data_IF_184222784638
#
_entry.id   IF_184222784638
#
_cell.length_a   1.000
_cell.length_b   1.000
_cell.length_c   1.000
_cell.angle_alpha   90.00
_cell.angle_beta   90.00
_cell.angle_gamma   90.00
#
_symmetry.space_group_name_H-M   'P 1'
#
loop_
_entity.id
_entity.type
_entity.pdbx_description
1 polymer ?
#
# COMPACT_ATOMS: atom_id res chain seq x y z
N UNK A 1 -0.93 -7.17 16.82
CA UNK A 1 -1.81 -8.20 16.24
C UNK A 1 -2.38 -9.61 16.85
N UNK A 2 -3.39 -9.57 16.89
CA UNK A 2 -4.28 -10.53 17.71
C UNK A 2 -4.14 -11.72 16.79
N UNK A 3 -4.15 -12.83 17.29
CA UNK A 3 -4.36 -14.21 16.49
C UNK A 3 -5.17 -14.50 15.64
N UNK A 4 -6.03 -13.96 15.77
CA UNK A 4 -7.31 -14.09 14.36
C UNK A 4 -6.86 -13.09 12.95
N UNK A 5 -5.43 -11.88 13.44
CA UNK A 5 -5.36 -11.60 12.11
C UNK A 5 -4.32 -12.00 11.45
N UNK A 6 -3.55 -12.79 12.47
CA UNK A 6 -2.30 -13.88 12.02
C UNK A 6 -3.20 -14.98 11.08
N UNK A 7 -4.48 -15.29 11.27
CA UNK A 7 -5.20 -16.57 10.99
C UNK A 7 -5.81 -16.02 9.63
N UNK A 8 -6.31 -14.78 9.31
CA UNK A 8 -6.48 -13.98 8.11
C UNK A 8 -5.69 -14.14 7.18
N UNK A 9 -4.52 -13.85 7.81
CA UNK A 9 -3.03 -13.36 6.63
C UNK A 9 -2.45 -15.18 6.25
N UNK A 10 -2.36 -16.18 7.46
CA UNK A 10 -2.43 -16.98 6.98
C UNK A 10 -3.49 -17.81 6.22
N UNK A 11 -4.47 -17.52 6.17
CA UNK A 11 -5.57 -17.95 5.06
C UNK A 11 -5.00 -17.37 3.82
N UNK A 12 -5.31 -15.76 4.11
CA UNK A 12 -4.96 -15.67 2.63
C UNK A 12 -3.58 -16.31 1.75
N UNK A 13 -2.19 -16.19 2.18
CA UNK A 13 -1.42 -17.32 1.54
C UNK A 13 -1.71 -18.65 1.32
N UNK A 14 -2.65 -19.21 2.81
CA UNK A 14 -3.21 -20.86 1.78
C UNK A 14 -4.14 -20.19 0.52
N UNK A 15 -4.91 -19.60 0.69
CA UNK A 15 -5.91 -19.84 -0.15
C UNK A 15 -5.31 -19.25 -2.03
N UNK A 16 -4.06 -18.24 -1.56
CA UNK A 16 -3.13 -17.66 -2.41
C UNK A 16 -2.18 -19.15 -3.45
N UNK A 17 -1.43 -20.07 -2.47
CA UNK A 17 -0.87 -20.71 -2.90
C UNK A 17 -1.74 -22.17 -3.21
N UNK A 18 -3.31 -22.29 -2.96
CA UNK A 18 -4.34 -23.33 -3.61
C UNK A 18 -5.02 -22.72 -4.85
N UNK A 19 -5.35 -21.55 -4.88
CA UNK A 19 -5.17 -21.12 -6.62
C UNK A 19 -4.16 -21.67 -7.10
N UNK A 20 -2.46 -21.03 -6.62
CA UNK A 20 -1.59 -21.17 -7.65
C UNK A 20 -1.51 -23.10 -8.27
N UNK A 21 -2.09 -23.49 -6.82
CA UNK A 21 -1.56 -25.30 -7.12
C UNK A 21 -2.89 -25.61 -7.84
N UNK A 22 -3.78 -25.27 -7.88
CA UNK A 22 -5.23 -25.63 -9.03
C UNK A 22 -4.94 -24.78 -10.03
N UNK A 23 -4.07 -24.54 -10.38
CA UNK A 23 -3.50 -23.77 -11.82
C UNK A 23 -2.54 -24.07 -12.09
N UNK A 24 -2.56 -25.39 -13.52
CA UNK A 24 -1.24 -26.28 -13.83
C UNK A 24 -0.83 -25.81 -14.51
N UNK A 25 -0.69 -24.44 -14.88
CA UNK A 25 0.33 -23.52 -15.79
C UNK A 25 0.72 -22.47 -15.02
N UNK A 26 1.85 -21.99 -14.98
CA UNK A 26 2.07 -20.58 -14.14
C UNK A 26 1.18 -19.90 -14.40
N UNK A 27 0.36 -19.51 -13.59
CA UNK A 27 -0.91 -18.07 -14.09
C UNK A 27 -0.17 -16.62 -13.75
N UNK A 28 -0.55 -15.71 -14.86
CA UNK A 28 0.24 -14.72 -14.43
C UNK A 28 -0.16 -13.71 -13.07
N UNK A 29 0.75 -13.64 -11.98
CA UNK A 29 0.33 -12.66 -11.08
C UNK A 29 -0.28 -11.86 -11.07
N UNK A 30 -1.33 -11.08 -11.51
CA UNK A 30 -2.28 -10.22 -11.71
C UNK A 30 -3.45 -11.19 -11.97
N UNK A 31 -3.55 -12.17 -12.32
CA UNK A 31 -4.90 -13.02 -12.36
C UNK A 31 -4.72 -13.86 -11.48
N UNK A 32 -3.45 -14.40 -10.25
CA UNK A 32 -3.94 -14.62 -9.08
C UNK A 32 -4.47 -13.63 -8.27
N UNK A 33 -4.08 -12.84 -8.35
CA UNK A 33 -4.40 -11.37 -7.48
C UNK A 33 -6.04 -11.16 -7.55
N UNK A 34 -6.18 -11.21 -8.53
CA UNK A 34 -7.84 -11.35 -9.01
C UNK A 34 -8.47 -12.15 -8.28
N UNK A 35 -7.80 -13.74 -8.36
CA UNK A 35 -9.07 -14.63 -7.85
C UNK A 35 -8.96 -14.16 -5.99
N UNK A 36 -7.82 -14.09 -5.71
CA UNK A 36 -7.68 -13.55 -3.96
C UNK A 36 -8.73 -12.81 -4.06
N UNK A 37 -8.83 -11.63 -4.53
CA UNK A 37 -9.31 -10.38 -4.59
C UNK A 37 -10.85 -10.60 -4.42
N UNK A 38 -11.14 -11.48 -5.57
CA UNK A 38 -12.64 -11.78 -5.92
C UNK A 38 -13.46 -12.93 -4.91
N UNK A 39 -12.49 -13.76 -4.22
CA UNK A 39 -12.50 -14.47 -2.93
C UNK A 39 -13.42 -13.90 -1.86
N UNK A 40 -12.64 -12.16 -1.32
CA UNK A 40 -13.33 -11.86 -0.46
C UNK A 40 -14.64 -10.80 -0.69
N UNK A 41 -14.41 -10.49 -1.95
CA UNK A 41 -15.17 -9.54 -2.73
C UNK A 41 -15.76 -9.92 -4.26
N UNK A 42 -16.96 -10.64 -4.57
CA UNK A 42 -17.20 -11.21 -6.02
C UNK A 42 -17.12 -9.81 -7.04
N UNK A 43 -17.52 -8.79 -6.39
CA UNK A 43 -18.10 -7.78 -7.31
C UNK A 43 -17.01 -6.63 -7.41
N UNK A 44 -15.57 -7.19 -6.76
CA UNK A 44 -14.73 -6.12 -7.13
C UNK A 44 -14.08 -5.71 -8.60
N UNK A 45 -14.26 -3.96 -8.41
CA UNK A 45 -13.85 -3.05 -9.38
C UNK A 45 -12.36 -2.81 -10.02
N UNK A 46 -11.31 -2.89 -8.52
CA UNK A 46 -10.40 -2.47 -8.63
C UNK A 46 -10.04 -3.39 -7.11
N UNK A 47 -8.71 -3.39 -7.83
CA UNK A 47 -7.22 -3.87 -6.79
C UNK A 47 -6.11 -3.07 -6.46
N UNK A 48 -5.87 -2.37 -5.65
CA UNK A 48 -4.81 -1.54 -5.45
C UNK A 48 -3.41 -2.71 -4.51
N UNK A 49 -2.61 -2.97 -5.19
CA UNK A 49 -1.47 -3.82 -4.44
C UNK A 49 -0.44 -2.90 -4.16
N UNK A 50 0.08 -2.61 -2.64
CA UNK A 50 1.57 -1.97 -2.89
C UNK A 50 2.28 -2.85 -1.55
N UNK A 51 3.14 -3.57 -2.04
CA UNK A 51 4.45 -4.64 -1.78
C UNK A 51 5.66 -3.63 -1.32
N UNK A 52 6.50 -4.51 -1.00
CA UNK A 52 7.95 -3.93 -0.56
C UNK A 52 8.40 -2.59 -1.51
N UNK A 53 8.43 -2.94 -2.66
CA UNK A 53 9.23 -2.23 -3.80
C UNK A 53 8.62 -1.80 -4.95
N UNK A 54 7.48 -2.54 -5.01
CA UNK A 54 6.20 -1.88 -6.43
C UNK A 54 5.25 -2.50 -6.04
N UNK A 55 4.03 -1.29 -6.77
CA UNK A 55 2.24 -1.21 -6.41
C UNK A 55 1.45 -1.47 -8.03
N UNK A 56 0.57 -1.94 -7.73
CA UNK A 56 0.05 -2.34 -8.73
C UNK A 56 -1.52 -2.20 -8.92
N UNK A 57 -2.42 -1.26 -9.92
CA UNK A 57 -3.79 -1.26 -9.39
C UNK A 57 -3.99 -2.35 -10.84
N UNK A 58 -5.22 -3.01 -10.74
CA UNK A 58 -5.75 -3.76 -11.59
C UNK A 58 -7.01 -3.51 -11.49
N UNK A 59 -7.53 -2.93 -12.39
CA UNK A 59 -9.06 -2.55 -13.22
C UNK A 59 -9.75 -3.70 -13.77
N UNK A 60 -10.94 -4.11 -12.91
CA UNK A 60 -11.65 -5.26 -13.00
C UNK A 60 -12.95 -4.92 -13.70
N UNK A 61 -13.11 -5.52 -14.78
CA UNK A 61 -14.23 -5.18 -15.81
C UNK A 61 -14.89 -6.92 -15.75
N UNK A 62 -16.74 -6.93 -15.58
CA UNK A 62 -17.25 -8.22 -16.35
C UNK A 62 -16.88 -9.42 -15.86
N UNK A 63 -16.19 -9.49 -14.34
CA UNK A 63 -15.34 -10.59 -13.78
C UNK A 63 -14.24 -10.90 -14.18
N UNK A 64 -13.17 -9.87 -15.29
CA UNK A 64 -12.15 -9.93 -16.19
C UNK A 64 -11.14 -8.62 -15.58
N UNK A 65 -9.87 -9.10 -15.65
CA UNK A 65 -8.50 -8.04 -15.49
C UNK A 65 -8.93 -7.47 -17.02
N UNK A 66 -9.36 -6.09 -16.76
CA UNK A 66 -9.52 -5.20 -18.12
C UNK A 66 -8.12 -4.27 -18.65
N UNK A 67 -7.18 -3.70 -17.34
CA UNK A 67 -6.39 -3.31 -17.55
C UNK A 67 -5.32 -3.01 -15.93
N UNK A 68 -4.07 -3.28 -16.20
CA UNK A 68 -3.15 -3.58 -14.99
C UNK A 68 -1.92 -2.18 -15.10
N UNK A 69 -1.95 -1.25 -14.12
CA UNK A 69 -1.25 -0.19 -13.92
C UNK A 69 0.36 -0.44 -13.13
N UNK A 70 1.63 -0.58 -13.41
CA UNK A 70 2.81 -1.25 -12.33
C UNK A 70 3.28 0.24 -12.43
N UNK A 71 4.31 0.21 -11.06
CA UNK A 71 5.03 1.14 -10.51
C UNK A 71 6.43 0.28 -10.26
N UNK A 72 7.13 0.15 -11.12
CA UNK A 72 8.50 -0.74 -10.53
C UNK A 72 9.46 0.08 -10.65
N UNK A 73 9.15 1.28 -10.79
CA UNK A 73 10.69 2.03 -10.92
C UNK A 73 10.74 2.96 -10.11
N UNK A 74 10.14 3.01 -8.92
CA UNK A 74 10.40 3.68 -8.07
C UNK A 74 9.79 3.24 -6.32
N UNK A 75 11.07 2.84 -5.56
CA UNK A 75 9.92 2.56 -4.37
C UNK A 75 9.20 3.23 -3.34
N UNK A 76 9.83 4.49 -3.81
CA UNK A 76 9.07 5.87 -3.06
C UNK A 76 7.43 5.97 -2.72
N UNK A 77 7.00 5.15 -3.25
CA UNK A 77 5.52 4.78 -2.78
C UNK A 77 5.32 3.78 -1.99
N UNK A 78 6.32 2.44 -1.54
CA UNK A 78 6.27 1.47 -0.93
C UNK A 78 6.49 0.92 0.01
N UNK A 79 6.45 0.04 0.46
CA UNK A 79 6.59 -0.49 1.86
C UNK A 79 8.49 0.08 2.64
N UNK A 80 8.85 -0.79 1.58
CA UNK A 80 10.67 -0.45 1.96
C UNK A 80 10.36 1.41 2.15
N UNK A 81 10.23 2.53 2.09
CA UNK A 81 10.10 3.26 2.25
C UNK A 81 9.82 3.93 3.25
N UNK A 82 8.61 2.94 3.80
CA UNK A 82 8.48 3.41 5.15
C UNK A 82 9.44 2.92 6.05
N UNK A 83 9.97 1.59 5.69
CA UNK A 83 10.49 1.04 6.73
C UNK A 83 12.19 1.79 6.83
N UNK A 84 12.66 2.17 5.62
CA UNK A 84 13.81 2.90 5.56
C UNK A 84 13.90 4.23 6.92
N UNK A 85 12.59 5.00 6.94
CA UNK A 85 12.30 6.25 7.64
C UNK A 85 11.94 5.51 8.77
N UNK A 86 11.60 4.45 9.08
CA UNK A 86 11.69 4.36 10.33
C UNK A 86 12.63 3.80 11.26
N UNK A 87 13.38 2.44 10.60
CA UNK A 87 14.98 2.74 11.07
C UNK A 87 15.40 3.93 10.66
N UNK A 88 15.74 5.07 10.36
CA UNK A 88 16.70 5.64 10.26
C UNK A 88 16.42 6.51 11.69
N UNK A 89 15.42 6.66 11.99
CA UNK A 89 14.42 7.48 13.03
C UNK A 89 14.38 6.39 14.64
N UNK A 90 15.57 5.47 14.55
CA UNK A 90 15.46 4.41 15.50
C UNK A 90 13.83 3.65 16.22
N UNK A 91 13.05 3.54 14.79
CA UNK A 91 11.51 2.99 15.39
C UNK A 91 11.63 1.61 15.02
N UNK A 92 10.83 0.57 15.41
CA UNK A 92 9.96 -0.22 14.48
C UNK A 92 9.25 -0.24 13.74
N UNK A 93 8.98 -0.58 12.35
CA UNK A 93 7.82 -0.22 11.51
C UNK A 93 6.21 -0.38 12.18
N UNK A 94 6.01 -1.19 13.19
CA UNK A 94 5.05 -1.48 14.32
C UNK A 94 4.59 0.20 15.12
N UNK A 95 5.76 0.64 15.74
CA UNK A 95 5.32 1.46 16.62
C UNK A 95 5.76 2.78 15.44
N UNK A 96 6.12 3.28 14.52
CA UNK A 96 6.42 4.12 13.66
C UNK A 96 4.78 4.28 13.20
N UNK A 97 4.15 3.19 12.69
CA UNK A 97 2.89 2.86 12.17
C UNK A 97 1.87 3.38 13.27
N UNK A 98 2.25 3.13 14.35
CA UNK A 98 1.48 3.19 15.80
C UNK A 98 1.24 4.43 15.94
N UNK A 99 2.52 5.30 15.96
CA UNK A 99 2.69 6.62 16.06
C UNK A 99 1.96 7.87 14.74
N UNK A 100 2.01 7.04 14.17
CA UNK A 100 1.48 7.73 12.75
C UNK A 100 -0.10 8.39 13.08
N UNK A 101 -0.85 6.89 13.89
CA UNK A 101 -1.93 6.79 13.76
C UNK A 101 -2.99 8.47 15.02
N UNK A 102 -1.83 8.66 15.63
CA UNK A 102 -2.30 9.98 16.61
C UNK A 102 -1.47 11.32 16.35
N UNK A 103 -0.76 11.22 14.97
CA UNK A 103 -0.55 12.37 14.56
C UNK A 103 -1.04 13.85 14.92
N UNK A 104 -1.13 14.81 15.41
CA UNK A 104 -2.09 15.98 15.89
C UNK A 104 -1.68 17.05 14.09
N UNK A 105 -0.22 16.93 13.48
CA UNK A 105 -0.35 17.96 12.30
C UNK A 105 0.26 17.26 11.13
N UNK A 106 -0.06 16.02 10.44
CA UNK A 106 0.72 15.05 9.93
C UNK A 106 1.30 16.18 8.72
N UNK A 107 2.72 16.19 8.20
CA UNK A 107 3.43 16.35 7.47
C UNK A 107 3.43 16.60 5.82
N UNK A 108 2.95 17.41 4.77
CA UNK A 108 2.81 17.06 3.77
C UNK A 108 4.42 17.09 3.07
N UNK A 109 4.59 15.59 2.34
CA UNK A 109 5.95 15.25 2.09
C UNK A 109 5.11 15.14 0.22
N UNK A 110 3.88 15.39 0.02
CA UNK A 110 3.30 15.42 -1.23
C UNK A 110 3.88 14.27 -2.17
N UNK A 111 3.82 14.57 -3.08
CA UNK A 111 4.39 13.07 -4.35
C UNK A 111 5.64 13.23 -5.25
N UNK A 112 6.59 13.48 -4.41
CA UNK A 112 7.84 13.39 -4.48
C UNK A 112 8.79 12.25 -4.39
N UNK A 113 9.66 12.40 -5.49
CA UNK A 113 10.45 11.01 -5.36
C UNK A 113 11.26 10.56 -3.70
N UNK A 114 12.16 9.98 -3.62
CA UNK A 114 12.43 9.30 -1.97
C UNK A 114 13.76 10.55 -1.62
N UNK A 115 14.63 10.91 -2.79
CA UNK A 115 15.52 11.92 -2.41
C UNK A 115 15.15 13.27 -2.28
N UNK A 116 14.04 13.52 -2.49
CA UNK A 116 13.10 15.15 -2.48
C UNK A 116 12.40 15.00 -0.52
N UNK A 117 11.95 13.50 -0.67
CA UNK A 117 11.40 13.68 0.53
C UNK A 117 12.05 13.28 1.74
N UNK A 118 13.22 12.90 1.67
CA UNK A 118 14.73 12.56 2.99
C UNK A 118 15.03 14.31 3.24
N UNK A 119 15.17 14.71 2.15
CA UNK A 119 15.12 16.80 2.40
C UNK A 119 14.70 17.51 3.27
N UNK A 120 12.97 16.97 3.00
CA UNK A 120 11.89 17.76 3.19
C UNK A 120 11.85 17.05 4.89
N UNK A 121 11.68 15.69 5.29
CA UNK A 121 11.59 15.18 6.35
C UNK A 121 12.83 15.55 7.56
N UNK A 122 13.85 15.49 6.84
CA UNK A 122 15.00 16.27 7.24
C UNK A 122 14.82 18.35 7.99
N UNK A 123 14.35 18.79 6.84
CA UNK A 123 13.44 20.21 7.10
C UNK A 123 12.40 20.29 8.52
N UNK A 124 11.77 19.18 8.45
CA UNK A 124 10.44 19.27 9.24
C UNK A 124 11.19 18.69 10.49
N UNK A 125 12.05 17.67 10.52
CA UNK A 125 12.45 17.95 11.86
C UNK A 125 13.63 19.19 12.88
N UNK A 126 13.79 19.84 11.75
CA UNK A 126 14.55 20.99 12.31
C UNK A 126 13.58 22.06 12.53
N UNK A 127 12.48 21.83 11.98
CA UNK A 127 11.31 22.58 12.46
C UNK A 127 10.43 22.81 13.69
N UNK A 128 10.99 21.01 14.00
CA UNK A 128 10.23 20.45 15.67
C UNK A 128 9.02 19.69 15.17
N UNK A 129 9.57 19.13 13.54
CA UNK A 129 8.26 18.27 13.72
C UNK A 129 8.10 17.00 14.58
N UNK A 130 6.93 16.18 14.48
CA UNK A 130 7.31 15.08 15.72
C UNK A 130 7.56 13.79 15.05
N UNK A 131 8.21 12.62 15.64
CA UNK A 131 8.02 11.76 14.29
C UNK A 131 6.78 10.93 14.28
N UNK A 132 5.65 11.18 15.02
CA UNK A 132 4.05 10.90 14.58
C UNK A 132 3.53 11.38 13.33
N UNK A 133 3.78 13.26 13.69
CA UNK A 133 3.93 14.03 12.08
C UNK A 133 4.59 13.54 11.05
N UNK A 134 5.45 13.03 11.38
CA UNK A 134 6.38 12.89 9.82
C UNK A 134 5.76 11.28 9.59
N UNK A 135 5.49 10.49 10.43
CA UNK A 135 5.08 8.88 10.00
C UNK A 135 3.94 9.12 9.34
N UNK A 136 3.01 10.10 9.78
CA UNK A 136 1.78 10.26 9.18
C UNK A 136 1.80 10.78 7.93
N UNK A 137 2.65 11.80 7.41
CA UNK A 137 3.17 12.47 6.57
C UNK A 137 3.39 11.38 5.26
N UNK A 138 4.19 10.21 5.45
CA UNK A 138 5.09 9.21 5.08
C UNK A 138 3.29 8.58 4.37
N UNK A 139 3.29 8.11 5.60
CA UNK A 139 1.53 7.24 5.37
C UNK A 139 0.92 7.75 4.00
N UNK A 140 0.61 9.37 4.28
CA UNK A 140 -0.18 9.96 2.84
C UNK A 140 0.29 9.85 2.12
N UNK A 141 1.45 10.19 2.20
CA UNK A 141 2.37 10.27 0.67
C UNK A 141 2.50 9.00 -0.23
N UNK A 142 2.56 7.69 0.61
CA UNK A 142 2.59 6.35 0.06
C UNK A 142 0.85 6.28 -0.77
N UNK A 143 -0.23 6.74 -0.26
CA UNK A 143 -1.27 6.36 -0.49
C UNK A 143 -1.01 7.24 -2.12
N UNK A 144 -0.80 8.99 -1.63
CA UNK A 144 -0.83 10.01 -2.82
C UNK A 144 -0.41 9.59 -4.09
N UNK A 145 0.90 8.77 -3.53
CA UNK A 145 1.51 8.07 -4.79
C UNK A 145 0.83 7.35 -5.73
N UNK A 146 -0.03 6.39 -5.03
CA UNK A 146 -0.31 4.88 -5.52
C UNK A 146 -1.44 5.65 -6.91
N UNK A 147 -2.33 6.74 -5.61
CA UNK A 147 -3.81 7.31 -6.58
C UNK A 147 -3.27 7.99 -7.63
N UNK A 148 -2.31 8.89 -7.47
CA UNK A 148 -2.07 10.52 -8.38
C UNK A 148 -1.02 9.70 -9.54
N UNK A 149 0.23 8.89 -9.33
CA UNK A 149 1.33 8.59 -10.33
C UNK A 149 1.08 7.27 -10.81
N UNK A 150 0.77 6.19 -10.55
CA UNK A 150 0.62 5.23 -10.63
C UNK A 150 -1.33 4.60 -11.34
N UNK A 151 -1.68 5.10 -9.96
CA UNK A 151 -2.99 4.67 -10.61
C UNK A 151 -3.79 5.94 -11.94
N UNK A 152 -3.10 7.05 -11.79
CA UNK A 152 -3.29 8.36 -12.28
C UNK A 152 -5.12 8.86 -12.32
N UNK A 153 -5.53 8.67 -11.13
CA UNK A 153 -7.10 8.68 -11.20
C UNK A 153 -7.01 10.48 -10.63
N UNK A 154 -8.05 10.86 -11.92
CA UNK A 154 -8.36 12.28 -11.90
C UNK A 154 -9.90 12.69 -10.71
N UNK A 155 -10.64 11.07 -10.65
CA UNK A 155 -11.84 11.11 -9.88
C UNK A 155 -11.55 10.13 -8.88
N UNK A 156 -12.11 9.96 -7.99
CA UNK A 156 -12.27 8.59 -6.69
C UNK A 156 -13.47 7.82 -7.42
N UNK A 157 -14.39 8.20 -8.49
CA UNK A 157 -15.28 7.23 -9.03
C UNK A 157 -14.68 6.26 -10.00
N UNK A 158 -13.55 6.82 -10.87
CA UNK A 158 -12.86 5.80 -11.47
C UNK A 158 -12.29 4.98 -10.96
N UNK A 159 -12.20 4.69 -9.39
CA UNK A 159 -11.76 3.23 -8.94
C UNK A 159 -12.59 2.14 -9.16
N UNK A 160 -13.82 2.97 -8.73
CA UNK A 160 -15.26 1.44 -8.74
C UNK A 160 -16.04 1.96 -7.73
N UNK A 161 -16.56 0.92 -7.22
CA UNK A 161 -17.68 0.79 -5.59
C UNK A 161 -16.62 -0.32 -4.90
N UNK A 162 -16.24 -0.84 -5.52
CA UNK A 162 -15.83 -2.51 -4.85
C UNK A 162 -14.27 -2.21 -5.02
N UNK A 163 -13.29 -1.97 -4.09
CA UNK A 163 -11.84 -1.85 -3.91
C UNK A 163 -11.25 -2.48 -3.00
N UNK A 164 -10.64 -3.01 -3.34
CA UNK A 164 -9.84 -4.35 -2.38
C UNK A 164 -8.25 -4.23 -3.05
N UNK A 165 -7.90 -3.93 -1.48
CA UNK A 165 -6.66 -3.32 -1.03
C UNK A 165 -5.75 -4.69 -0.43
N UNK A 166 -4.41 -4.77 -1.02
CA UNK A 166 -3.22 -5.93 -0.93
C UNK A 166 -2.05 -5.37 -1.32
N UNK A 167 -1.27 -6.07 -0.28
CA UNK A 167 0.43 -6.07 0.00
C UNK A 167 0.58 -5.83 1.44
N UNK A 168 1.72 -5.63 1.39
CA UNK A 168 2.78 -5.76 2.99
C UNK A 168 2.15 -4.38 3.51
N UNK A 169 2.41 -3.96 2.86
CA UNK A 169 2.13 -1.94 3.35
C UNK A 169 0.94 -1.66 4.16
N UNK A 170 -0.20 -2.29 3.59
CA UNK A 170 -1.55 -2.15 4.43
C UNK A 170 -2.00 -2.91 5.70
N UNK A 171 -0.39 -3.60 6.17
CA UNK A 171 -0.54 -3.94 7.28
C UNK A 171 0.25 -2.84 8.22
N UNK A 172 0.20 -2.14 7.65
CA UNK A 172 0.24 -0.24 8.30
C UNK A 172 -0.74 0.34 8.53
N UNK A 173 -1.36 0.05 9.70
CA UNK A 173 -2.96 0.82 9.91
C UNK A 173 -2.61 2.14 9.56
N UNK A 174 -2.03 2.92 9.37
CA UNK A 174 -1.78 4.59 9.11
C UNK A 174 -1.94 4.52 7.57
N UNK A 175 -1.54 3.15 7.07
CA UNK A 175 -1.40 3.26 5.32
C UNK A 175 -3.31 3.37 5.07
N UNK A 176 -3.72 2.03 5.47
CA UNK A 176 -4.70 1.93 5.33
C UNK A 176 -5.97 2.46 6.26
N UNK A 177 -5.43 3.57 6.49
CA UNK A 177 -6.76 4.71 7.04
C UNK A 177 -6.67 6.15 6.18
N UNK A 178 -5.16 6.06 5.36
CA UNK A 178 -4.78 7.27 4.28
C UNK A 178 -5.86 7.11 3.26
#
# INVERSE_FOLDING_TARGET
>A
CSFEEMDAAAVYGEALMKAALLLDEGEVETVSHYYAAAFFDPEVDCIVDIGGQDMKCIKIRNQTVDSVQLNEACSSGCGSFIETFAQSLNYSVQDFAKAALFAPHPIDLGTRCTVFMNSKVKQAQKEGATVSDISAGLAYSVIKNALYKVIKVSDASELGRHIVVQGGTFYNDAVLRS
#
